data_IF_682635595096
#
_entry.id   IF_682635595096
#
_cell.length_a   1.000
_cell.length_b   1.000
_cell.length_c   1.000
_cell.angle_alpha   90.00
_cell.angle_beta   90.00
_cell.angle_gamma   90.00
#
_symmetry.space_group_name_H-M   'P 1'
#
loop_
_entity.id
_entity.type
_entity.pdbx_description
1 polymer ?
#
# COMPACT_ATOMS: atom_id res chain seq x y z
N UNK A 1 24.12 17.97 43.98
CA UNK A 1 25.59 17.43 43.75
C UNK A 1 24.85 16.24 43.56
N UNK A 2 24.95 15.37 41.73
CA UNK A 2 24.59 14.12 41.76
C UNK A 2 25.65 13.46 41.33
N UNK A 3 26.62 13.03 42.32
CA UNK A 3 27.75 11.76 42.09
C UNK A 3 27.27 10.55 41.12
N UNK A 4 27.71 10.80 39.69
CA UNK A 4 27.64 9.72 38.90
C UNK A 4 28.83 8.90 39.09
N UNK A 5 28.74 7.61 39.23
CA UNK A 5 28.98 7.08 39.84
C UNK A 5 29.71 6.12 38.30
N UNK A 6 31.46 6.06 38.12
CA UNK A 6 31.86 5.44 37.22
C UNK A 6 31.97 4.08 37.32
N UNK A 7 31.41 3.10 36.65
CA UNK A 7 31.65 1.89 36.79
C UNK A 7 32.64 1.88 35.93
N UNK A 8 33.61 1.18 35.95
CA UNK A 8 34.80 1.17 34.71
C UNK A 8 35.44 -0.28 35.18
N UNK A 9 35.62 -0.96 34.08
CA UNK A 9 36.11 -2.37 33.93
C UNK A 9 37.60 -2.70 34.33
N UNK A 10 37.80 -3.62 34.23
CA UNK A 10 39.59 -4.10 35.04
C UNK A 10 40.09 -3.13 34.15
N UNK A 11 39.97 -3.27 33.00
CA UNK A 11 40.93 -3.08 31.57
C UNK A 11 40.76 -0.84 31.29
N UNK A 12 39.99 -0.14 32.53
CA UNK A 12 39.99 1.12 32.59
C UNK A 12 38.97 1.48 31.53
N UNK A 13 37.68 0.96 30.89
CA UNK A 13 36.91 1.32 29.63
C UNK A 13 35.37 1.80 30.84
N UNK A 14 35.43 2.90 30.10
CA UNK A 14 33.85 4.00 30.99
C UNK A 14 32.85 2.35 30.15
N UNK A 15 31.86 1.78 31.09
CA UNK A 15 30.74 0.98 30.81
C UNK A 15 29.36 1.98 30.36
N UNK A 16 29.71 2.24 29.67
CA UNK A 16 28.02 3.07 29.45
C UNK A 16 26.75 1.83 29.87
N UNK A 17 26.02 1.91 31.23
CA UNK A 17 25.15 1.53 30.54
C UNK A 17 24.33 2.18 29.89
N UNK A 18 23.68 1.76 29.01
CA UNK A 18 22.15 2.41 28.34
C UNK A 18 21.13 2.16 28.94
N UNK A 19 20.90 3.02 29.98
CA UNK A 19 19.67 3.25 30.71
C UNK A 19 18.67 3.00 30.02
N UNK A 20 18.11 2.11 29.89
CA UNK A 20 16.94 0.93 28.81
C UNK A 20 15.48 2.21 28.76
N UNK A 21 16.06 3.54 28.60
CA UNK A 21 14.69 4.15 28.46
C UNK A 21 13.71 3.56 27.13
N UNK A 22 12.45 3.10 27.97
CA UNK A 22 11.61 2.68 27.52
C UNK A 22 11.54 3.84 25.91
N UNK A 23 9.89 3.13 24.97
CA UNK A 23 9.71 3.52 23.61
C UNK A 23 9.11 4.63 23.97
N UNK A 24 8.90 5.97 23.31
CA UNK A 24 8.15 7.28 23.94
C UNK A 24 6.97 6.74 23.51
N UNK A 25 6.04 7.17 24.16
CA UNK A 25 4.61 6.77 24.24
C UNK A 25 4.17 7.26 22.77
N UNK A 26 4.31 8.57 22.34
CA UNK A 26 4.14 8.90 20.78
C UNK A 26 4.76 8.18 19.87
N UNK A 27 5.99 7.59 20.25
CA UNK A 27 6.68 6.97 19.23
C UNK A 27 5.36 5.62 18.50
N UNK A 28 5.18 5.09 19.91
CA UNK A 28 4.40 3.69 20.33
C UNK A 28 2.72 4.21 18.98
N UNK A 29 1.96 5.25 19.76
CA UNK A 29 1.05 5.57 19.21
C UNK A 29 1.13 5.92 17.42
N UNK A 30 2.69 6.68 16.92
CA UNK A 30 3.33 6.71 15.58
C UNK A 30 3.12 5.49 15.08
N UNK A 31 3.96 4.39 15.53
CA UNK A 31 3.85 3.49 14.73
C UNK A 31 2.29 2.62 14.76
N UNK A 32 1.65 2.43 16.07
CA UNK A 32 0.22 1.77 15.66
C UNK A 32 -1.13 2.40 15.13
N UNK A 33 -0.75 3.91 14.79
CA UNK A 33 -1.53 4.50 13.87
C UNK A 33 -1.46 4.35 12.15
N UNK A 34 -0.02 4.29 12.51
CA UNK A 34 0.71 4.51 10.61
C UNK A 34 0.49 3.05 10.20
N UNK A 35 0.85 1.99 11.16
CA UNK A 35 0.53 0.30 11.36
C UNK A 35 -0.76 0.28 10.61
N UNK A 36 -1.91 0.70 11.38
CA UNK A 36 -3.30 0.38 10.85
C UNK A 36 -3.49 1.24 9.43
N UNK A 37 -3.29 2.37 9.48
CA UNK A 37 -3.67 3.07 8.34
C UNK A 37 -2.85 2.18 7.33
N UNK A 38 -1.69 1.74 6.95
CA UNK A 38 -0.90 1.34 6.26
C UNK A 38 -1.50 -0.15 5.12
N UNK A 39 -1.95 -0.77 6.96
CA UNK A 39 -2.45 -2.25 6.69
C UNK A 39 -3.93 -2.21 5.67
N UNK A 40 -4.54 -1.07 6.42
CA UNK A 40 -6.18 -0.55 5.68
C UNK A 40 -6.16 -0.25 4.61
N UNK A 41 -4.91 0.68 4.14
CA UNK A 41 -4.57 1.27 2.57
C UNK A 41 -4.67 -0.65 1.73
N UNK A 42 -3.15 -0.99 1.88
CA UNK A 42 -2.77 -2.09 1.45
C UNK A 42 -3.82 -3.36 1.22
N UNK A 43 -4.41 -3.59 2.16
CA UNK A 43 -5.97 -4.78 2.17
C UNK A 43 -6.53 -4.27 1.22
N UNK A 44 -7.09 -2.73 1.22
CA UNK A 44 -8.04 -2.45 0.32
C UNK A 44 -7.87 -2.38 -0.72
N UNK A 45 -6.57 -2.07 -0.95
CA UNK A 45 -5.70 -2.08 -2.35
C UNK A 45 -5.93 -3.07 -3.24
N UNK A 46 -5.88 -4.36 -2.25
CA UNK A 46 -5.02 -5.99 -2.52
C UNK A 46 -7.18 -6.29 -2.86
N UNK A 47 -7.86 -6.14 -2.09
CA UNK A 47 -9.08 -6.44 -2.80
C UNK A 47 -10.05 -5.72 -3.68
N UNK A 48 -9.52 -4.66 -3.94
CA UNK A 48 -10.10 -4.03 -5.06
C UNK A 48 -9.24 -4.32 -6.44
N UNK A 49 -8.13 -4.63 -6.53
CA UNK A 49 -7.56 -5.12 -7.07
C UNK A 49 -7.82 -6.73 -7.84
N UNK A 50 -8.12 -7.10 -6.62
CA UNK A 50 -8.85 -8.50 -7.10
C UNK A 50 -9.96 -8.90 -7.30
N UNK A 51 -11.20 -7.82 -6.38
CA UNK A 51 -12.06 -7.61 -7.13
C UNK A 51 -12.22 -7.17 -8.53
N UNK A 52 -11.05 -6.43 -8.76
CA UNK A 52 -11.50 -5.95 -10.71
C UNK A 52 -11.06 -6.96 -11.92
N UNK A 53 -10.12 -7.78 -11.41
CA UNK A 53 -9.72 -9.15 -12.02
C UNK A 53 -10.59 -10.41 -11.76
N UNK A 54 -11.57 -10.53 -11.10
CA UNK A 54 -12.29 -11.13 -11.24
C UNK A 54 -13.61 -11.06 -11.62
N UNK A 55 -14.18 -9.77 -11.43
CA UNK A 55 -14.99 -8.70 -12.16
C UNK A 55 -14.97 -8.89 -13.89
N UNK A 56 -16.10 -9.60 -14.33
CA UNK A 56 -16.41 -9.91 -15.62
C UNK A 56 -15.91 -8.11 -16.58
N UNK A 57 -15.51 -7.77 -17.52
CA UNK A 57 -15.73 -6.99 -17.86
C UNK A 57 -16.82 -6.46 -18.29
N UNK A 58 -17.04 -4.62 -17.48
CA UNK A 58 -18.06 -4.24 -17.57
C UNK A 58 -18.88 -4.80 -19.10
N UNK A 59 -20.07 -4.88 -19.21
CA UNK A 59 -20.71 -5.15 -20.39
C UNK A 59 -20.81 -3.65 -20.59
N UNK A 60 -20.34 -3.50 -21.77
CA UNK A 60 -20.62 -1.84 -22.85
C UNK A 60 -21.65 -2.03 -22.97
N UNK A 61 -22.77 -0.86 -22.93
CA UNK A 61 -23.70 -0.93 -23.43
C UNK A 61 -24.13 -1.68 -24.67
N UNK A 62 -24.72 -2.53 -24.80
CA UNK A 62 -24.80 -3.39 -26.34
C UNK A 62 -25.06 -2.09 -27.29
N UNK A 63 -24.33 -1.92 -28.22
CA UNK A 63 -24.12 -1.16 -28.75
C UNK A 63 -25.22 -1.31 -30.70
N UNK A 64 -25.94 -0.52 -30.97
CA UNK A 64 -27.32 -0.69 -31.56
C UNK A 64 -26.20 -1.45 -32.79
N UNK A 65 -26.94 -2.49 -33.41
CA UNK A 65 -25.83 -3.41 -35.00
C UNK A 65 -25.88 -2.02 -36.03
N UNK A 66 -26.95 -1.12 -35.76
CA UNK A 66 -26.69 0.01 -36.97
C UNK A 66 -25.77 0.94 -36.70
N UNK A 67 -25.19 1.39 -35.33
CA UNK A 67 -23.87 1.82 -34.83
C UNK A 67 -22.92 1.43 -35.21
N UNK A 68 -22.83 0.06 -34.98
CA UNK A 68 -21.33 -0.85 -35.41
C UNK A 68 -21.08 -0.87 -36.79
N UNK A 69 -21.76 -1.02 -37.89
CA UNK A 69 -22.32 -0.80 -39.13
C UNK A 69 -21.90 0.57 -39.48
N UNK A 70 -22.20 1.18 -38.63
CA UNK A 70 -21.84 2.69 -38.88
C UNK A 70 -20.41 3.34 -39.12
N UNK A 71 -19.91 2.70 -37.47
CA UNK A 71 -18.56 2.64 -37.32
C UNK A 71 -17.62 2.17 -38.33
N UNK A 72 -17.92 0.43 -38.50
CA UNK A 72 -17.57 -0.37 -39.36
C UNK A 72 -16.66 0.30 -40.78
N UNK A 73 -18.31 0.94 -41.02
CA UNK A 73 -18.41 1.35 -42.57
C UNK A 73 -17.45 2.84 -42.83
N UNK A 74 -17.24 3.32 -41.58
CA UNK A 74 -16.28 4.71 -41.09
C UNK A 74 -15.43 4.17 -41.34
N UNK A 75 -14.69 2.88 -40.34
CA UNK A 75 -13.27 2.35 -40.80
C UNK A 75 -12.86 1.80 -41.60
N UNK A 76 -13.77 1.95 -42.75
CA UNK A 76 -13.19 1.36 -44.46
C UNK A 76 -12.92 -0.28 -44.04
N UNK A 77 -13.54 -0.91 -42.93
CA UNK A 77 -13.30 -2.47 -42.78
C UNK A 77 -14.45 -3.44 -43.54
N UNK A 78 -14.17 -4.08 -44.63
CA UNK A 78 -14.71 -4.82 -44.95
C UNK A 78 -15.86 -5.51 -44.53
N UNK A 79 -17.13 -5.70 -44.85
CA UNK A 79 -17.90 -6.69 -44.36
C UNK A 79 -17.84 -8.19 -44.14
N UNK A 80 -17.55 -8.59 -42.78
CA UNK A 80 -17.78 -9.95 -43.13
C UNK A 80 -18.14 -10.55 -43.94
N UNK A 81 -18.25 -11.29 -45.00
CA UNK A 81 -18.32 -11.83 -46.04
C UNK A 81 -18.25 -11.55 -47.24
N UNK A 82 -16.85 -11.05 -47.66
CA UNK A 82 -16.88 -11.53 -49.16
C UNK A 82 -15.65 -12.84 -49.19
#
# INVERSE_FOLDING_TARGET
MAERFINTDADGNVIIEEAKKGLNPGMIVLLIVGTVLILFLVGNYALYTYAQRTLPPKKKKPVSKKKIKRERLRQGVAPPGE
#
